data_IF_776531759149
#
_entry.id   IF_776531759149
#
_cell.length_a   1.000
_cell.length_b   1.000
_cell.length_c   1.000
_cell.angle_alpha   90.00
_cell.angle_beta   90.00
_cell.angle_gamma   90.00
#
_symmetry.space_group_name_H-M   'P 1'
#
loop_
_entity.id
_entity.type
_entity.pdbx_description
1 polymer ?
#
# COMPACT_ATOMS: atom_id res chain seq x y z
N UNK A 1 12.96 -11.39 9.40
CA UNK A 1 11.86 -11.10 7.51
C UNK A 1 10.54 -9.49 8.75
N UNK A 2 10.65 -9.42 7.12
CA UNK A 2 9.70 -8.02 7.88
C UNK A 2 8.42 -8.51 7.79
N UNK A 3 8.28 -9.59 7.28
CA UNK A 3 6.61 -10.20 7.53
C UNK A 3 6.47 -10.86 9.23
N UNK A 4 7.70 -11.09 9.69
CA UNK A 4 7.48 -11.83 10.96
C UNK A 4 7.91 -10.25 11.79
N UNK A 5 8.18 -9.48 11.72
CA UNK A 5 8.37 -8.26 12.49
C UNK A 5 6.70 -7.52 12.36
N UNK A 6 6.05 -7.47 11.00
CA UNK A 6 4.53 -7.08 11.29
C UNK A 6 3.75 -8.60 11.80
N UNK A 7 3.71 -9.42 11.66
CA UNK A 7 2.77 -10.43 12.33
C UNK A 7 3.86 -11.88 13.01
N UNK A 8 3.69 -11.40 14.80
CA UNK A 8 4.86 -12.15 15.12
C UNK A 8 4.31 -13.89 15.14
N UNK A 9 2.84 -13.77 15.21
CA UNK A 9 2.05 -14.91 15.40
C UNK A 9 2.04 -15.67 14.05
N UNK A 10 2.40 -15.12 12.63
CA UNK A 10 2.48 -15.66 11.65
C UNK A 10 0.91 -15.62 11.31
N UNK A 11 0.61 -14.98 9.97
CA UNK A 11 -0.29 -15.46 8.99
C UNK A 11 -0.57 -16.60 8.53
N UNK A 12 -1.85 -16.92 8.20
CA UNK A 12 -2.44 -18.42 6.61
C UNK A 12 -1.71 -17.48 5.75
N UNK A 13 -1.34 -19.04 5.16
CA UNK A 13 -0.97 -18.59 3.41
C UNK A 13 -1.65 -18.87 2.81
N UNK A 14 -2.91 -18.02 2.15
CA UNK A 14 -3.62 -18.87 0.89
C UNK A 14 -3.23 -18.43 -0.25
N UNK A 15 -2.44 -17.61 -0.63
CA UNK A 15 -1.43 -17.34 -2.35
C UNK A 15 0.16 -17.70 -2.12
N UNK A 16 0.65 -18.35 -2.49
CA UNK A 16 2.13 -17.95 -3.20
C UNK A 16 2.27 -17.55 -4.29
N UNK A 17 3.26 -16.52 -4.03
CA UNK A 17 3.43 -15.20 -5.29
C UNK A 17 4.95 -15.97 -5.59
N UNK A 18 4.80 -16.21 -7.01
CA UNK A 18 6.48 -16.27 -7.78
C UNK A 18 6.42 -14.98 -8.43
N UNK A 19 7.62 -14.53 -8.57
CA UNK A 19 7.79 -13.23 -8.65
C UNK A 19 9.46 -13.24 -9.12
N UNK A 20 9.95 -12.24 -10.49
CA UNK A 20 11.47 -12.25 -11.16
C UNK A 20 12.18 -11.38 -10.41
N UNK A 21 11.62 -10.61 -9.65
CA UNK A 21 12.87 -9.48 -8.53
C UNK A 21 13.12 -8.42 -9.64
N UNK A 22 12.38 -7.83 -11.24
CA UNK A 22 12.95 -7.59 -11.86
C UNK A 22 11.89 -6.23 -12.00
N UNK A 23 10.80 -6.42 -11.82
CA UNK A 23 9.62 -5.44 -11.53
C UNK A 23 9.41 -4.25 -10.09
N UNK A 24 9.75 -3.18 -10.39
CA UNK A 24 9.43 -2.62 -9.33
C UNK A 24 8.60 -2.75 -8.22
N UNK A 25 8.45 -2.26 -6.74
CA UNK A 25 7.46 -2.69 -6.17
C UNK A 25 5.91 -2.42 -6.33
N UNK A 26 5.74 -1.04 -6.82
CA UNK A 26 4.65 -0.93 -7.46
C UNK A 26 4.16 -1.72 -8.31
N UNK A 27 4.77 -2.00 -9.20
CA UNK A 27 4.23 -2.77 -10.48
C UNK A 27 3.65 -4.19 -9.75
N UNK A 28 4.63 -4.92 -9.04
CA UNK A 28 4.30 -6.11 -8.10
C UNK A 28 3.09 -6.08 -7.26
N UNK A 29 2.89 -4.88 -6.43
CA UNK A 29 1.88 -4.95 -6.04
C UNK A 29 0.91 -4.68 -6.30
N UNK A 30 0.45 -3.87 -7.47
CA UNK A 30 -0.62 -2.91 -8.56
C UNK A 30 -1.27 -4.81 -9.20
N UNK A 31 -0.21 -5.61 -9.38
CA UNK A 31 -0.75 -7.00 -10.01
C UNK A 31 -1.28 -7.48 -9.34
N UNK A 32 -0.88 -8.08 -8.14
CA UNK A 32 -0.97 -8.65 -6.79
C UNK A 32 -2.61 -8.19 -6.49
N UNK A 33 -2.20 -7.27 -5.79
CA UNK A 33 -4.14 -6.70 -5.35
C UNK A 33 -5.22 -6.56 -5.94
N UNK A 34 -4.67 -6.43 -8.01
CA UNK A 34 -6.21 -6.59 -8.63
C UNK A 34 -6.32 -8.07 -9.31
N UNK A 35 -5.40 -9.07 -8.88
CA UNK A 35 -5.68 -10.24 -9.11
C UNK A 35 -5.91 -11.05 -8.24
N UNK A 36 -6.37 -10.41 -6.96
CA UNK A 36 -6.26 -11.01 -5.21
C UNK A 36 -7.59 -11.80 -5.41
N UNK A 37 -7.87 -13.50 -4.83
CA UNK A 37 -8.60 -13.97 -4.93
C UNK A 37 -9.85 -13.73 -3.72
N UNK A 38 -11.07 -13.49 -4.08
CA UNK A 38 -12.13 -12.97 -2.96
C UNK A 38 -11.99 -13.84 -1.78
N UNK A 39 -11.50 -14.63 -1.58
CA UNK A 39 -11.39 -15.61 -0.41
C UNK A 39 -10.16 -15.82 0.42
N UNK A 40 -8.97 -15.19 -0.30
CA UNK A 40 -7.76 -15.11 0.33
C UNK A 40 -7.60 -13.80 1.63
N UNK A 41 -7.19 -14.28 2.62
CA UNK A 41 -6.40 -13.43 3.05
C UNK A 41 -5.46 -13.06 3.47
N UNK A 42 -4.57 -13.96 2.78
CA UNK A 42 -2.87 -13.38 3.36
C UNK A 42 -2.21 -14.28 2.25
N UNK A 43 -0.62 -13.84 1.78
CA UNK A 43 0.13 -14.04 0.86
C UNK A 43 1.15 -13.97 1.26
N UNK A 44 2.19 -14.99 1.27
CA UNK A 44 3.43 -15.63 1.34
C UNK A 44 4.36 -15.02 -0.18
N UNK A 45 5.62 -13.71 -0.13
CA UNK A 45 5.92 -13.46 -1.24
C UNK A 45 7.45 -13.46 -0.87
N UNK A 46 8.10 -13.68 -1.38
CA UNK A 46 9.67 -13.90 -0.85
C UNK A 46 10.57 -12.45 -0.50
N UNK A 47 10.28 -11.53 -1.05
CA UNK A 47 10.74 -10.33 -1.22
C UNK A 47 10.17 -10.06 0.84
N UNK A 48 9.40 -10.24 1.37
CA UNK A 48 8.94 -9.69 2.52
C UNK A 48 8.93 -10.84 3.82
N UNK A 49 8.97 -12.26 2.81
CA UNK A 49 8.97 -13.81 3.51
C UNK A 49 10.37 -13.73 4.26
N UNK A 50 10.95 -13.41 3.35
CA UNK A 50 12.76 -14.21 3.79
C UNK A 50 13.54 -12.30 4.14
N UNK A 51 14.73 -13.03 4.85
CA UNK A 51 15.69 -12.32 5.33
C UNK A 51 16.50 -12.13 4.31
N UNK A 52 16.49 -10.22 3.87
CA UNK A 52 17.40 -10.30 2.85
C UNK A 52 18.74 -9.92 2.86
N UNK A 53 19.00 -9.76 4.11
CA UNK A 53 20.30 -9.55 4.87
C UNK A 53 21.03 -10.30 5.20
N UNK A 54 20.62 -11.44 5.24
CA UNK A 54 21.55 -12.57 6.26
C UNK A 54 21.74 -13.74 5.37
N UNK A 55 22.77 -14.17 5.92
CA UNK A 55 24.01 -15.87 5.02
C UNK A 55 22.40 -16.69 5.12
N UNK A 56 21.62 -17.05 4.17
CA UNK A 56 20.80 -18.03 3.88
C UNK A 56 21.13 -19.24 3.31
N UNK A 57 22.76 -19.41 3.23
CA UNK A 57 23.47 -20.41 2.81
C UNK A 57 22.65 -21.68 3.47
N UNK A 58 23.02 -21.64 4.53
CA UNK A 58 22.47 -22.97 5.36
C UNK A 58 21.14 -23.64 5.17
N UNK A 59 19.89 -22.58 4.29
CA UNK A 59 18.69 -22.61 4.28
C UNK A 59 18.46 -23.82 2.61
N UNK A 60 19.59 -23.99 1.67
CA UNK A 60 19.71 -23.82 0.62
C UNK A 60 20.48 -25.16 -0.04
N UNK A 61 20.63 -26.14 1.28
CA UNK A 61 20.38 -27.33 1.28
C UNK A 61 20.03 -28.34 -0.23
N UNK A 62 18.98 -28.53 0.41
CA UNK A 62 17.76 -28.90 -0.53
C UNK A 62 16.56 -27.92 -1.02
N UNK A 63 16.24 -27.91 -2.21
CA UNK A 63 15.22 -27.01 -2.64
C UNK A 63 13.23 -26.46 -2.40
N UNK A 64 13.17 -28.43 -1.56
CA UNK A 64 11.87 -28.82 -1.11
C UNK A 64 11.83 -28.82 -0.13
N UNK A 65 13.02 -28.67 1.04
CA UNK A 65 12.60 -28.05 2.32
C UNK A 65 12.73 -26.68 2.09
N UNK A 66 13.12 -25.42 1.62
CA UNK A 66 13.38 -24.21 1.85
C UNK A 66 12.13 -23.99 1.88
N UNK A 67 11.94 -23.28 2.85
CA UNK A 67 10.84 -22.18 3.71
C UNK A 67 9.75 -21.87 2.53
N UNK A 68 9.94 -21.72 1.32
CA UNK A 68 9.10 -21.13 -0.26
C UNK A 68 8.23 -22.70 -0.06
N UNK A 69 8.87 -23.55 -0.26
CA UNK A 69 8.51 -25.02 -0.47
C UNK A 69 7.07 -24.78 0.56
N UNK A 70 7.57 -24.95 1.81
CA UNK A 70 6.82 -24.70 2.57
C UNK A 70 5.63 -24.01 2.81
N UNK A 71 6.16 -23.13 2.30
CA UNK A 71 4.61 -22.08 1.98
C UNK A 71 3.79 -22.04 1.00
N UNK A 72 4.39 -22.93 -0.13
CA UNK A 72 3.91 -23.17 -1.33
C UNK A 72 2.51 -24.68 -0.78
N UNK A 73 3.50 -25.36 0.07
CA UNK A 73 2.46 -26.30 0.57
C UNK A 73 1.55 -26.06 1.13
N UNK A 74 1.16 -25.05 1.96
CA UNK A 74 0.35 -24.40 2.61
C UNK A 74 -0.82 -23.72 2.15
N UNK A 75 -0.59 -23.18 0.78
CA UNK A 75 -1.10 -22.17 0.18
C UNK A 75 -1.80 -22.86 -1.24
N UNK A 76 -3.41 -22.54 -0.87
CA UNK A 76 -4.11 -22.77 -2.19
C UNK A 76 -4.16 -22.51 -3.23
N UNK A 77 -3.30 -21.01 -3.33
CA UNK A 77 -3.57 -20.84 -4.55
C UNK A 77 -1.73 -20.15 -5.39
N UNK A 78 -1.12 -20.66 -6.05
CA UNK A 78 -0.24 -19.95 -6.64
C UNK A 78 -0.03 -18.43 -7.68
N UNK A 79 0.12 -17.51 -6.93
CA UNK A 79 -0.50 -16.35 -8.21
C UNK A 79 1.11 -16.50 -9.00
N UNK A 80 1.01 -16.51 -10.28
CA UNK A 80 2.41 -15.84 -11.13
C UNK A 80 2.42 -14.26 -11.66
N UNK A 81 3.14 -13.79 -11.21
CA UNK A 81 3.21 -12.55 -11.40
C UNK A 81 4.18 -11.71 -12.62
N UNK A 82 3.84 -11.61 -13.79
CA UNK A 82 5.19 -11.38 -14.50
C UNK A 82 5.38 -9.67 -14.59
N UNK A 83 6.63 -9.03 -15.33
CA UNK A 83 6.94 -8.25 -15.07
C UNK A 83 7.33 -7.78 -16.82
N UNK A 84 7.24 -6.44 -16.67
CA UNK A 84 7.18 -5.83 -18.11
C UNK A 84 9.16 -5.81 -18.24
N UNK A 85 9.63 -6.40 -17.27
CA UNK A 85 10.99 -5.90 -17.33
C UNK A 85 12.07 -7.25 -18.24
N UNK A 86 11.36 -8.49 -18.17
CA UNK A 86 11.93 -9.69 -18.22
C UNK A 86 10.89 -10.85 -18.18
N UNK A 87 11.11 -11.74 -18.67
CA UNK A 87 10.14 -13.43 -18.78
C UNK A 87 10.34 -13.76 -17.23
N UNK A 88 9.30 -14.11 -16.60
CA UNK A 88 9.67 -14.68 -15.31
C UNK A 88 9.89 -16.39 -15.37
N UNK A 89 9.71 -16.74 -16.60
CA UNK A 89 10.26 -17.59 -16.85
C UNK A 89 12.12 -17.97 -17.35
N UNK A 90 12.72 -16.96 -17.45
CA UNK A 90 14.04 -16.70 -17.77
C UNK A 90 14.63 -17.25 -16.08
N UNK A 91 14.04 -16.86 -15.26
CA UNK A 91 14.34 -17.19 -13.81
C UNK A 91 14.39 -19.22 -13.12
N UNK A 92 15.39 -19.44 -13.15
CA UNK A 92 15.07 -20.72 -12.91
C UNK A 92 14.14 -21.04 -11.25
N UNK A 93 14.64 -19.88 -10.48
CA UNK A 93 13.59 -19.97 -8.99
C UNK A 93 12.01 -20.01 -9.83
N UNK A 94 11.41 -19.29 -10.51
CA UNK A 94 10.57 -19.06 -10.85
C UNK A 94 9.88 -20.42 -11.68
N UNK A 95 10.47 -20.75 -12.19
CA UNK A 95 10.14 -22.24 -12.78
C UNK A 95 10.13 -23.43 -11.89
N UNK A 96 10.98 -23.04 -11.31
CA UNK A 96 11.24 -24.44 -10.21
C UNK A 96 9.75 -24.47 -9.27
N UNK A 97 9.65 -23.22 -8.28
CA UNK A 97 8.29 -22.75 -7.95
C UNK A 97 7.07 -23.24 -8.73
N UNK A 98 6.78 -23.00 -9.78
CA UNK A 98 6.05 -23.28 -10.55
C UNK A 98 5.65 -24.65 -11.09
N UNK A 99 7.11 -25.19 -11.26
CA UNK A 99 7.27 -26.73 -11.25
C UNK A 99 6.49 -27.62 -9.52
N UNK A 100 6.73 -26.78 -8.71
CA UNK A 100 6.28 -28.10 -7.13
C UNK A 100 5.00 -27.36 -7.44
N UNK A 101 4.35 -26.08 -7.77
CA UNK A 101 2.54 -25.75 -7.76
C UNK A 101 2.27 -26.56 -8.73
N UNK A 102 2.41 -26.82 -9.60
CA UNK A 102 1.93 -28.31 -10.41
C UNK A 102 2.01 -29.78 -9.69
N UNK A 103 2.90 -30.17 -8.70
CA UNK A 103 2.93 -31.53 -8.23
C UNK A 103 2.27 -31.25 -7.24
N UNK A 104 2.37 -30.15 -6.78
CA UNK A 104 1.53 -30.46 -5.86
C UNK A 104 -0.21 -29.47 -5.73
N UNK A 105 -0.41 -29.83 -6.67
CA UNK A 105 -1.85 -29.39 -7.74
C UNK A 105 -2.41 -28.47 -6.96
N UNK A 106 -2.01 -27.45 -7.02
CA UNK A 106 -2.22 -25.69 -6.87
C UNK A 106 -2.41 -25.21 -7.49
N UNK A 107 -3.77 -24.21 -7.43
CA UNK A 107 -4.44 -23.76 -8.72
C UNK A 107 -3.16 -22.48 -8.82
N UNK A 108 -2.69 -22.50 -9.79
CA UNK A 108 -2.40 -21.62 -10.94
C UNK A 108 -2.63 -20.61 -11.70
N UNK A 109 -2.49 -19.63 -11.07
CA UNK A 109 -3.01 -18.29 -12.18
C UNK A 109 -2.18 -17.28 -12.56
N UNK A 110 -2.29 -16.77 -13.23
CA UNK A 110 -1.02 -15.25 -13.74
C UNK A 110 -2.05 -14.13 -13.21
N UNK A 111 -0.87 -13.23 -12.80
CA UNK A 111 -1.72 -11.53 -12.38
C UNK A 111 -1.53 -10.97 -13.45
N UNK A 112 -2.99 -10.48 -13.92
CA UNK A 112 -2.62 -9.33 -14.52
C UNK A 112 -2.75 -7.95 -14.22
N UNK A 113 -2.53 -6.53 -14.78
CA UNK A 113 -2.66 -5.05 -14.87
C UNK A 113 -4.02 -4.93 -14.58
N UNK A 114 -3.99 -3.74 -13.64
CA UNK A 114 -5.62 -3.25 -13.43
C UNK A 114 -5.33 -2.40 -14.94
N UNK A 115 -6.96 -2.38 -16.12
CA UNK A 115 -7.21 -2.01 -16.98
C UNK A 115 -6.58 -0.54 -17.06
N UNK A 116 -6.13 0.26 -18.45
CA UNK A 116 -6.02 1.77 -18.23
C UNK A 116 -7.48 2.67 -17.85
N UNK A 117 -8.43 2.44 -17.67
CA UNK A 117 -9.66 2.76 -17.44
C UNK A 117 -10.08 2.71 -15.91
N UNK A 118 -9.66 1.44 -15.38
CA UNK A 118 -9.82 1.27 -14.01
C UNK A 118 -8.49 2.64 -13.09
N UNK A 119 -7.19 2.75 -13.81
CA UNK A 119 -6.17 3.78 -13.44
C UNK A 119 -6.30 4.76 -13.52
N UNK A 120 -7.29 5.34 -14.88
CA UNK A 120 -8.01 6.74 -14.53
C UNK A 120 -8.87 7.02 -13.80
N UNK A 121 -10.11 5.79 -13.66
CA UNK A 121 -10.94 6.34 -12.28
C UNK A 121 -10.16 6.60 -11.35
N UNK A 122 -9.27 5.74 -10.74
CA UNK A 122 -8.38 6.05 -9.20
C UNK A 122 -8.07 7.07 -9.49
N UNK A 123 -7.43 7.57 -10.44
CA UNK A 123 -6.22 8.91 -10.51
C UNK A 123 -7.56 10.26 -10.28
N UNK A 124 -8.78 9.55 -10.83
CA UNK A 124 -9.97 10.96 -11.02
C UNK A 124 -10.25 10.83 -9.69
N UNK A 125 -10.67 10.03 -8.93
CA UNK A 125 -10.92 10.32 -7.34
C UNK A 125 -9.91 10.01 -6.74
N UNK A 126 -8.90 10.19 -6.88
CA UNK A 126 -7.99 10.73 -6.07
C UNK A 126 -7.73 12.33 -5.96
N UNK A 127 -7.72 13.11 -7.57
CA UNK A 127 -7.63 14.12 -7.53
C UNK A 127 -8.91 15.01 -7.12
N UNK A 128 -10.43 14.38 -6.89
CA UNK A 128 -11.69 15.02 -6.79
C UNK A 128 -11.08 15.04 -5.40
N UNK A 129 -10.58 14.16 -4.56
CA UNK A 129 -10.57 13.95 -3.20
C UNK A 129 -10.06 14.90 -2.44
N UNK A 130 -8.22 15.47 -3.48
CA UNK A 130 -7.87 16.46 -2.96
C UNK A 130 -8.18 17.75 -3.09
N UNK A 131 -8.90 18.20 -4.37
CA UNK A 131 -9.50 19.13 -4.50
C UNK A 131 -10.52 19.13 -3.14
N UNK A 132 -11.56 18.64 -2.74
CA UNK A 132 -12.49 18.60 -2.09
C UNK A 132 -11.70 18.95 -0.35
N UNK A 133 -10.60 18.07 -0.10
CA UNK A 133 -10.04 18.52 1.23
C UNK A 133 -9.08 19.75 1.19
N UNK A 134 -8.80 20.37 -0.16
CA UNK A 134 -8.17 21.42 -0.23
C UNK A 134 -9.42 22.78 0.00
N UNK A 135 -10.52 22.51 -0.32
CA UNK A 135 -11.30 23.43 -0.55
C UNK A 135 -12.58 23.56 0.97
N UNK A 136 -12.10 22.53 1.05
CA UNK A 136 -12.52 22.09 3.04
C UNK A 136 -11.94 22.90 3.99
N UNK A 137 -10.30 23.09 3.75
CA UNK A 137 -9.11 23.15 4.57
C UNK A 137 -9.21 24.81 4.17
N UNK A 138 -9.60 25.10 2.89
CA UNK A 138 -9.50 26.58 2.64
C UNK A 138 -10.37 27.90 3.18
N UNK A 139 -12.01 26.61 3.37
CA UNK A 139 -12.86 27.66 3.64
C UNK A 139 -12.56 27.77 5.38
N UNK A 140 -12.30 26.31 5.62
CA UNK A 140 -12.16 26.56 7.34
C UNK A 140 -11.45 28.04 7.57
N UNK A 141 -10.10 27.99 7.42
CA UNK A 141 -9.00 28.94 7.48
C UNK A 141 -9.39 30.14 7.27
N UNK A 142 -9.88 30.36 6.03
CA UNK A 142 -10.80 31.76 5.62
C UNK A 142 -12.32 31.99 6.82
N UNK A 143 -12.51 31.07 7.26
CA UNK A 143 -13.48 31.27 8.12
C UNK A 143 -13.10 31.98 9.78
N UNK A 144 -11.82 31.26 9.68
CA UNK A 144 -11.01 31.83 11.35
C UNK A 144 -10.43 33.28 10.79
N UNK A 145 -9.85 33.37 9.82
CA UNK A 145 -9.58 34.75 9.42
C UNK A 145 -10.16 36.03 9.41
N UNK A 146 -11.54 35.41 9.07
CA UNK A 146 -12.72 36.79 8.76
C UNK A 146 -12.94 36.99 10.67
N UNK A 147 -13.26 35.83 11.42
CA UNK A 147 -13.48 36.09 12.71
C UNK A 147 -12.43 36.46 13.56
N UNK A 148 -11.03 36.35 13.15
CA UNK A 148 -9.53 37.38 13.93
C UNK A 148 -9.93 38.40 13.51
N UNK A 149 -10.38 39.00 12.15
CA UNK A 149 -10.29 40.47 12.05
C UNK A 149 -11.43 41.05 12.16
N UNK A 150 -12.91 40.29 12.49
CA UNK A 150 -14.10 41.22 13.24
C UNK A 150 -13.75 41.42 14.56
N UNK A 151 -13.41 40.74 15.09
CA UNK A 151 -12.55 40.69 16.39
C UNK A 151 -11.31 42.35 15.99
N UNK A 152 -10.89 42.23 15.97
CA UNK A 152 -9.60 43.43 16.03
C UNK A 152 -9.87 44.77 15.27
N UNK A 153 -10.76 44.48 14.36
CA UNK A 153 -11.22 46.22 13.90
C UNK A 153 -12.81 45.97 14.50
N UNK A 154 -13.51 45.47 15.21
CA UNK A 154 -14.48 45.65 16.04
C UNK A 154 -14.09 46.48 17.69
N UNK A 155 -13.11 46.58 17.71
CA UNK A 155 -12.75 47.28 18.77
C UNK A 155 -12.46 48.98 18.57
N UNK A 156 -11.93 49.42 17.37
CA UNK A 156 -11.98 50.48 17.42
C UNK A 156 -12.84 51.90 17.32
N UNK A 157 -14.18 51.41 17.93
CA UNK A 157 -15.44 52.50 17.42
C UNK A 157 -16.10 52.70 18.54
N UNK A 158 -15.21 53.06 20.00
CA UNK A 158 -16.08 54.00 20.78
C UNK A 158 -15.25 54.45 22.23
N UNK A 159 -14.74 55.30 21.60
CA UNK A 159 -13.69 56.48 22.81
C UNK A 159 -13.88 57.78 22.15
N UNK A 160 -14.94 58.59 21.71
CA UNK A 160 -14.99 60.08 21.90
C UNK A 160 -16.27 60.72 22.34
N UNK A 161 -16.89 60.41 23.51
CA UNK A 161 -17.59 61.05 24.06
C UNK A 161 -17.88 60.84 26.05
N UNK A 162 -16.92 61.22 26.35
CA UNK A 162 -16.66 61.50 27.90
C UNK A 162 -15.69 61.80 28.47
N UNK A 163 -15.93 63.47 28.10
CA UNK A 163 -14.36 63.76 28.99
C UNK A 163 -15.33 65.78 28.92
N UNK A 164 -16.09 66.46 29.68
CA UNK A 164 -16.25 67.52 30.22
C UNK A 164 -17.27 67.74 30.73
N UNK A 165 -17.21 67.45 31.84
CA UNK A 165 -18.27 68.23 33.37
C UNK A 165 -17.61 67.85 34.34
N UNK A 166 -16.95 68.64 35.39
CA UNK A 166 -17.13 68.98 36.50
C UNK A 166 -15.85 70.00 37.22
N UNK A 167 -16.30 71.29 37.83
CA UNK A 167 -15.40 72.31 38.57
C UNK A 167 -16.27 73.52 38.57
N UNK A 168 -17.21 73.30 39.48
CA UNK A 168 -17.72 74.81 40.12
C UNK A 168 -17.17 75.09 41.10
N UNK A 169 -17.25 76.36 41.49
CA UNK A 169 -16.76 77.77 43.11
C UNK A 169 -15.19 77.28 43.18
#
# INVERSE_FOLDING_TARGET
SWALMRHPQGLKCDIFLTHCWAEGAFELISKVLWSWPMDATGAWCCIFANPQNLDISSLIQDPRTLPFARALSEAAYMLVVPTKATSIYSRIWCIYEAFLAVEMEKTVFTASSPPAVARLASSALVAVALLACGLTCGSLAAASASDFASLAFGGAGSMHSCLWSSGSC
#
